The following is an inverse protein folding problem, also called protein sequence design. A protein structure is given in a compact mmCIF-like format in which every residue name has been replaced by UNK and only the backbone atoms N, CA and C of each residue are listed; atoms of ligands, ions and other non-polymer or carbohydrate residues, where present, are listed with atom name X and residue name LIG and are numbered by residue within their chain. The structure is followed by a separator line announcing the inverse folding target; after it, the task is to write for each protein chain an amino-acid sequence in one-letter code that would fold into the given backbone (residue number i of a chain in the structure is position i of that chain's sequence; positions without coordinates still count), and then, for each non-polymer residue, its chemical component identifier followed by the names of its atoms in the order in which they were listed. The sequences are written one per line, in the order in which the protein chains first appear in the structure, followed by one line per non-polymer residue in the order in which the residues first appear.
data_IF_420908445670
#
_entry.id   IF_420908445670
#
_cell.length_a   1.000
_cell.length_b   1.000
_cell.length_c   1.000
_cell.angle_alpha   90.00
_cell.angle_beta   90.00
_cell.angle_gamma   90.00
#
_symmetry.space_group_name_H-M   'P 1'
#
loop_
_entity.id
_entity.type
_entity.pdbx_description
1 polymer ?
#
# COMPACT_ATOMS: atom_id res chain seq x y z
N UNK A 1 13.91 55.00 47.41
CA UNK A 1 14.11 54.01 46.60
C UNK A 1 13.70 52.23 46.63
N UNK A 2 12.50 52.20 45.68
CA UNK A 2 12.18 50.62 45.47
C UNK A 2 12.81 50.34 44.35
N UNK A 3 13.65 48.56 44.53
CA UNK A 3 14.06 47.88 43.50
C UNK A 3 12.73 46.98 42.94
N UNK A 4 12.75 47.29 41.80
CA UNK A 4 11.77 46.07 40.87
C UNK A 4 12.59 45.14 40.38
N UNK A 5 12.42 44.11 40.53
CA UNK A 5 12.60 42.32 40.65
C UNK A 5 11.29 41.93 39.20
N UNK A 6 12.40 41.99 38.20
CA UNK A 6 11.92 41.64 36.92
C UNK A 6 12.65 39.99 36.94
N UNK A 7 11.47 39.21 37.42
CA UNK A 7 11.58 37.47 37.07
C UNK A 7 11.51 37.56 35.73
N UNK A 8 12.44 36.50 35.18
CA UNK A 8 12.54 36.06 33.40
C UNK A 8 11.98 34.91 33.87
N UNK A 9 11.14 34.46 33.70
CA UNK A 9 10.27 33.27 33.28
C UNK A 9 11.08 32.08 32.21
N UNK A 10 11.99 32.17 31.84
CA UNK A 10 12.54 30.96 30.78
C UNK A 10 11.56 29.63 30.76
N UNK A 11 10.55 29.99 29.86
CA UNK A 11 9.68 28.62 29.73
C UNK A 11 10.63 27.78 28.59
N UNK A 12 11.09 26.52 28.68
CA UNK A 12 11.20 25.29 28.33
C UNK A 12 10.31 25.16 27.50
N UNK A 13 10.08 25.21 25.81
CA UNK A 13 9.36 24.32 25.20
C UNK A 13 10.15 23.36 25.50
N UNK A 14 9.40 21.93 25.38
CA UNK A 14 9.40 20.71 25.23
C UNK A 14 9.19 20.44 23.51
N UNK A 15 9.67 20.23 23.03
CA UNK A 15 9.51 19.45 21.36
C UNK A 15 9.23 18.08 21.66
N UNK A 16 8.04 17.46 21.56
CA UNK A 16 7.96 16.32 21.63
C UNK A 16 7.37 16.08 20.15
N UNK A 17 9.10 15.43 19.55
CA UNK A 17 9.30 14.31 18.49
C UNK A 17 8.14 13.43 18.12
N UNK A 18 6.91 13.63 17.40
CA UNK A 18 5.94 12.76 16.73
C UNK A 18 6.90 11.61 16.08
N UNK A 19 7.29 10.05 16.63
CA UNK A 19 7.11 9.76 15.86
C UNK A 19 6.66 8.98 14.77
N UNK A 20 6.19 9.33 13.81
CA UNK A 20 5.36 8.91 12.54
C UNK A 20 5.76 7.30 12.63
N UNK A 21 4.77 6.26 13.56
CA UNK A 21 5.09 5.36 12.68
C UNK A 21 4.64 5.10 11.48
N UNK A 22 4.84 4.96 9.90
CA UNK A 22 4.44 4.63 9.00
C UNK A 22 3.54 3.48 9.07
N UNK A 23 1.92 3.23 8.39
CA UNK A 23 1.12 2.26 8.69
C UNK A 23 1.86 1.15 7.51
N UNK A 24 1.66 0.26 7.51
CA UNK A 24 2.11 -0.52 6.98
C UNK A 24 0.75 -1.33 6.22
N UNK A 25 0.85 -2.22 4.75
CA UNK A 25 -0.22 -2.63 4.19
C UNK A 25 0.14 -4.30 4.77
N UNK A 26 -0.87 -4.73 4.82
CA UNK A 26 -1.00 -6.13 5.48
C UNK A 26 -1.57 -7.40 3.91
N UNK A 27 -1.16 -8.14 3.89
CA UNK A 27 -1.40 -9.45 3.13
C UNK A 27 -1.68 -10.17 3.60
N UNK A 28 -2.61 -10.92 3.00
CA UNK A 28 -3.59 -12.60 3.37
C UNK A 28 -3.89 -13.15 2.17
N UNK A 29 -2.88 -13.84 1.99
CA UNK A 29 -3.61 -15.33 0.86
C UNK A 29 -4.66 -15.88 1.05
N UNK A 30 -5.89 -16.27 0.44
CA UNK A 30 -6.92 -16.69 0.41
C UNK A 30 -7.19 -18.03 0.07
N UNK A 31 -6.16 -17.62 -1.14
CA UNK A 31 -5.90 -19.31 -2.13
C UNK A 31 -5.08 -19.05 -3.13
N UNK A 32 -4.64 -20.44 -3.45
CA UNK A 32 -3.43 -20.72 -4.36
C UNK A 32 -3.90 -21.79 -4.92
N UNK A 33 -4.39 -21.84 -6.22
CA UNK A 33 -5.00 -22.74 -7.46
C UNK A 33 -3.80 -22.81 -8.52
N UNK A 34 -3.37 -23.77 -8.63
CA UNK A 34 -2.42 -24.27 -10.05
C UNK A 34 -3.75 -24.69 -11.17
N UNK A 35 -3.50 -23.51 -12.75
CA UNK A 35 -4.38 -23.49 -13.49
C UNK A 35 -4.74 -24.53 -14.12
N UNK A 36 -5.37 -25.82 -14.31
CA UNK A 36 -5.77 -27.12 -15.20
C UNK A 36 -5.71 -26.86 -16.31
N UNK A 37 -5.91 -25.72 -17.04
CA UNK A 37 -5.94 -25.14 -18.66
C UNK A 37 -4.72 -24.61 -18.81
N UNK A 38 -3.82 -24.49 -17.69
CA UNK A 38 -2.76 -23.06 -17.90
C UNK A 38 -1.42 -24.05 -17.52
N UNK A 39 -1.07 -24.94 -18.30
CA UNK A 39 0.38 -25.88 -17.37
C UNK A 39 1.40 -24.84 -16.88
N UNK A 40 1.89 -25.15 -15.90
CA UNK A 40 2.72 -23.78 -14.96
C UNK A 40 2.12 -22.50 -14.65
N UNK A 41 1.42 -22.30 -14.74
CA UNK A 41 0.23 -20.98 -14.00
C UNK A 41 -0.25 -21.70 -12.84
N UNK A 42 -0.33 -20.48 -11.56
CA UNK A 42 -1.00 -20.60 -10.82
C UNK A 42 -1.51 -19.03 -10.59
N UNK A 43 -2.74 -19.44 -9.82
CA UNK A 43 -3.97 -17.87 -9.00
C UNK A 43 -3.26 -18.24 -8.17
N UNK A 44 -2.78 -16.46 -7.37
CA UNK A 44 -3.25 -16.91 -5.94
C UNK A 44 -4.15 -15.48 -5.69
N UNK A 45 -4.87 -15.61 -4.90
CA UNK A 45 -6.14 -14.79 -4.36
C UNK A 45 -5.48 -14.22 -2.99
N UNK A 46 -5.72 -12.98 -2.76
CA UNK A 46 -5.07 -12.73 -1.81
C UNK A 46 -5.56 -10.91 -1.64
N UNK A 47 -6.16 -10.86 -0.34
CA UNK A 47 -6.44 -9.58 0.38
C UNK A 47 -5.23 -8.68 0.73
N UNK A 48 -5.38 -7.59 0.53
CA UNK A 48 -4.40 -5.95 0.60
C UNK A 48 -5.21 -5.44 1.98
N UNK A 49 -5.43 -5.41 3.08
CA UNK A 49 -5.81 -4.41 4.00
C UNK A 49 -5.01 -3.05 4.00
N UNK A 50 -5.04 -1.71 4.22
CA UNK A 50 -4.26 -0.57 4.03
C UNK A 50 -5.14 -0.23 5.68
N UNK A 51 -3.73 0.15 6.25
CA UNK A 51 -4.72 1.05 7.34
C UNK A 51 -4.43 2.64 6.41
N UNK A 52 -5.57 3.80 7.45
CA UNK A 52 -5.44 4.84 7.52
C UNK A 52 -4.09 5.43 6.69
N UNK A 53 -3.81 5.97 6.10
CA UNK A 53 -2.58 7.04 5.57
C UNK A 53 -1.25 5.21 4.78
N UNK A 54 -1.72 4.16 5.19
CA UNK A 54 -1.00 2.99 4.35
C UNK A 54 -0.11 3.51 3.18
N UNK A 55 1.29 2.77 2.85
CA UNK A 55 1.64 2.98 1.97
C UNK A 55 2.37 1.54 1.78
N UNK A 56 2.58 0.96 0.22
CA UNK A 56 3.04 0.28 0.26
C UNK A 56 4.11 0.33 -0.40
N UNK A 57 5.54 0.00 -0.14
CA UNK A 57 6.90 -0.09 -0.87
C UNK A 57 6.73 -0.49 -2.57
N UNK A 58 7.05 0.60 -3.41
CA UNK A 58 7.72 0.28 -4.60
C UNK A 58 8.49 -0.80 -5.21
N UNK A 59 7.08 -1.68 -5.74
CA UNK A 59 7.50 -2.90 -6.17
C UNK A 59 7.12 -3.67 -7.92
N UNK A 60 7.50 -4.67 -7.91
CA UNK A 60 7.13 -5.48 -9.31
C UNK A 60 6.07 -6.48 -8.71
N UNK A 61 5.78 -7.25 -9.96
CA UNK A 61 4.76 -8.85 -9.64
C UNK A 61 5.20 -9.43 -11.14
N UNK A 62 5.48 -10.62 -10.97
CA UNK A 62 6.23 -11.37 -11.40
C UNK A 62 5.37 -11.94 -13.12
N UNK A 63 3.72 -11.79 -12.89
CA UNK A 63 2.33 -12.08 -13.81
C UNK A 63 1.80 -11.12 -13.42
N UNK A 64 0.71 -11.33 -14.25
CA UNK A 64 -0.62 -10.33 -14.13
C UNK A 64 -1.09 -10.10 -13.17
N UNK A 65 -1.56 -9.06 -12.77
CA UNK A 65 -2.41 -8.43 -11.46
C UNK A 65 -3.59 -7.77 -11.77
N UNK A 66 -4.83 -8.28 -11.29
CA UNK A 66 -6.17 -7.49 -11.34
C UNK A 66 -6.17 -7.57 -9.76
N UNK A 67 -6.93 -6.42 -9.16
CA UNK A 67 -7.28 -5.55 -8.19
C UNK A 67 -8.02 -5.22 -8.18
N UNK A 68 -9.02 -5.20 -7.29
CA UNK A 68 -10.97 -4.91 -7.04
C UNK A 68 -10.40 -4.04 -5.80
N UNK A 69 -11.34 -2.90 -5.04
CA UNK A 69 -11.39 -2.60 -4.23
C UNK A 69 -12.94 -2.67 -3.22
N UNK A 70 -12.40 -3.53 -2.34
CA UNK A 70 -13.56 -4.32 -1.60
C UNK A 70 -14.34 -2.74 -0.57
N UNK A 71 -13.50 -2.23 -0.50
CA UNK A 71 -13.46 -1.38 0.71
C UNK A 71 -13.00 0.05 0.73
N UNK A 72 -13.45 1.20 1.28
CA UNK A 72 -12.69 2.40 1.17
C UNK A 72 -11.72 2.62 -0.76
N UNK A 73 -10.66 3.62 -0.36
CA UNK A 73 -9.96 4.18 -1.94
C UNK A 73 -8.90 3.85 -1.60
N UNK A 74 -8.14 3.67 -2.93
CA UNK A 74 -6.65 3.31 -3.32
C UNK A 74 -6.09 3.82 -4.28
N UNK A 75 -5.05 4.34 -3.76
CA UNK A 75 -4.22 5.12 -4.79
C UNK A 75 -3.41 4.36 -5.44
N UNK A 76 -3.30 4.15 -6.99
CA UNK A 76 -2.12 3.08 -7.39
C UNK A 76 -1.54 3.85 -8.81
N UNK A 77 -0.20 3.48 -9.02
CA UNK A 77 0.67 4.13 -10.45
C UNK A 77 1.67 3.10 -10.96
N UNK A 78 1.21 2.37 -11.87
CA UNK A 78 2.55 1.97 -12.52
C UNK A 78 3.37 2.69 -13.39
N UNK A 79 5.02 2.12 -13.71
CA UNK A 79 5.38 2.99 -14.51
C UNK A 79 5.09 3.39 -15.84
N UNK A 80 5.04 4.80 -15.90
CA UNK A 80 4.56 5.22 -17.49
C UNK A 80 3.00 5.35 -17.27
N UNK A 81 2.63 5.31 -16.05
CA UNK A 81 0.98 5.95 -16.52
C UNK A 81 0.92 6.78 -15.33
N UNK A 82 -0.40 7.62 -14.98
CA UNK A 82 -0.70 8.59 -14.21
C UNK A 82 -1.01 7.30 -12.88
N UNK A 83 -0.90 8.94 -11.69
CA UNK A 83 -1.72 8.04 -10.65
C UNK A 83 -3.23 8.18 -10.71
N UNK A 84 -3.50 7.31 -9.88
CA UNK A 84 -5.07 6.95 -9.81
C UNK A 84 -5.49 6.42 -8.98
N UNK A 85 -6.94 7.16 -8.73
CA UNK A 85 -7.56 7.05 -6.84
C UNK A 85 -8.86 5.94 -7.50
N UNK A 86 -8.66 4.67 -7.36
CA UNK A 86 -9.66 3.45 -7.26
C UNK A 86 -10.88 3.14 -6.18
N UNK A 87 -11.84 3.62 -6.05
CA UNK A 87 -12.66 3.59 -5.22
C UNK A 87 -13.63 2.03 -5.14
N UNK A 88 -14.07 1.40 -3.87
CA UNK A 88 -15.22 0.75 -3.74
C UNK A 88 -15.71 0.25 -5.19
N UNK A 89 -15.51 -1.05 -5.75
CA UNK A 89 -16.29 -1.19 -6.97
C UNK A 89 -15.72 -1.21 -7.58
N UNK A 90 -14.38 -0.53 -7.68
CA UNK A 90 -13.34 -0.62 -8.88
C UNK A 90 -12.22 -1.44 -8.97
N UNK A 91 -11.84 -1.87 -10.66
CA UNK A 91 -10.86 -2.75 -10.88
C UNK A 91 -9.69 -2.07 -11.48
N UNK A 92 -8.64 -2.36 -11.18
CA UNK A 92 -7.09 -2.06 -12.17
C UNK A 92 -6.50 -3.24 -12.69
N UNK A 93 -6.03 -3.14 -13.39
CA UNK A 93 -4.88 -4.05 -14.30
C UNK A 93 -3.62 -3.85 -13.84
N UNK A 94 -2.35 -4.80 -13.63
CA UNK A 94 -0.96 -4.48 -13.36
C UNK A 94 -0.53 -5.10 -14.58
N UNK A 95 0.52 -4.65 -15.23
CA UNK A 95 0.94 -5.52 -16.54
C UNK A 95 2.15 -6.84 -15.80
N UNK A 96 2.52 -7.74 -16.30
CA UNK A 96 3.76 -8.47 -15.83
C UNK A 96 4.90 -7.32 -15.46
N UNK A 97 5.54 -8.09 -14.47
CA UNK A 97 7.10 -7.25 -14.10
C UNK A 97 7.08 -5.07 -14.63
N UNK A 98 5.89 -4.98 -14.66
CA UNK A 98 5.82 -3.23 -14.87
C UNK A 98 6.18 -2.79 -13.62
N UNK A 99 6.60 -1.69 -13.16
CA UNK A 99 7.12 -1.47 -11.85
C UNK A 99 5.76 -0.29 -11.44
N UNK A 100 5.32 -1.21 -10.10
CA UNK A 100 3.79 -0.68 -9.36
C UNK A 100 4.86 0.42 -8.58
N UNK A 101 4.91 1.74 -9.29
CA UNK A 101 5.67 3.18 -8.30
C UNK A 101 4.83 3.64 -6.82
N UNK A 102 3.82 3.29 -7.03
CA UNK A 102 2.09 3.76 -5.80
C UNK A 102 1.50 3.01 -5.64
N UNK A 103 1.29 2.40 -4.52
CA UNK A 103 0.35 1.44 -4.22
C UNK A 103 -0.20 2.34 -2.40
N UNK A 104 -0.98 3.19 -2.19
CA UNK A 104 -1.58 3.48 -0.36
C UNK A 104 -3.20 3.69 -0.47
N UNK A 105 -3.22 3.79 0.44
CA UNK A 105 -4.34 4.52 0.90
C UNK A 105 -4.30 5.47 0.56
N UNK A 106 -5.71 5.89 -0.14
CA UNK A 106 -6.00 7.37 -0.42
C UNK A 106 -6.57 8.11 1.14
N UNK A 107 -6.57 7.75 2.20
CA UNK A 107 -7.30 8.62 3.13
C UNK A 107 -6.25 8.45 4.18
N UNK A 108 -6.30 9.31 4.95
CA UNK A 108 -5.26 9.31 6.18
C UNK A 108 -6.36 8.86 7.78
N UNK A 109 -7.70 8.70 7.23
CA UNK A 109 -8.77 8.83 8.36
C UNK A 109 -9.09 7.39 8.72
N UNK A 110 -9.16 6.79 7.31
CA UNK A 110 -10.50 5.79 6.84
C UNK A 110 -9.60 4.24 6.74
N UNK A 111 -9.56 3.27 6.40
CA UNK A 111 -8.99 1.61 5.84
C UNK A 111 -9.78 1.67 5.06
N UNK A 112 -8.67 1.18 3.98
CA UNK A 112 -8.91 0.68 2.38
C UNK A 112 -8.38 -1.05 2.50
N UNK A 113 -9.57 -1.56 1.67
CA UNK A 113 -9.27 -2.97 1.05
C UNK A 113 -9.70 -3.57 -0.02
N UNK A 114 -8.43 -4.33 -0.37
CA UNK A 114 -8.43 -4.51 -2.03
C UNK A 114 -8.18 -6.34 -2.21
N UNK A 115 -9.43 -6.86 -3.17
CA UNK A 115 -9.25 -7.79 -3.44
C UNK A 115 -7.75 -8.07 -4.58
N UNK A 116 -7.11 -8.78 -4.56
CA UNK A 116 -5.45 -9.05 -6.00
C UNK A 116 -6.29 -10.93 -6.05
N UNK A 117 -6.14 -10.22 -7.19
CA UNK A 117 -5.84 -12.15 -8.24
C UNK A 117 -4.45 -11.86 -9.29
N UNK A 118 -3.34 -12.72 -8.96
CA UNK A 118 -2.15 -12.66 -9.29
C UNK A 118 -1.81 -13.91 -10.01
N UNK A 119 -1.84 -14.00 -11.70
CA UNK A 119 -1.60 -15.27 -11.99
C UNK A 119 -0.29 -15.30 -12.60
N UNK A 120 0.69 -15.89 -12.28
CA UNK A 120 2.20 -16.19 -12.17
C UNK A 120 2.76 -17.64 -12.48
N UNK A 121 4.15 -17.59 -12.67
CA UNK A 121 4.42 -19.22 -12.97
C UNK A 121 4.36 -19.72 -10.89
N UNK A 122 4.77 -21.21 -11.58
CA UNK A 122 4.43 -21.83 -9.82
C UNK A 122 6.27 -21.57 -9.55
N UNK A 123 6.04 -21.19 -8.29
CA UNK A 123 7.31 -20.99 -7.21
C UNK A 123 7.48 -19.78 -7.42
N UNK A 124 7.31 -18.86 -8.36
CA UNK A 124 7.56 -17.26 -8.15
C UNK A 124 6.63 -16.80 -7.13
N UNK A 125 7.49 -15.96 -6.17
CA UNK A 125 6.77 -15.15 -5.19
C UNK A 125 5.78 -14.06 -5.55
N UNK A 126 5.14 -13.76 -4.83
CA UNK A 126 3.68 -12.26 -5.03
C UNK A 126 4.36 -11.15 -5.75
N UNK A 127 5.16 -10.53 -5.11
CA UNK A 127 6.07 -9.18 -5.20
C UNK A 127 7.51 -8.99 -5.07
N UNK A 128 8.26 -8.49 -5.88
CA UNK A 128 9.86 -8.28 -5.96
C UNK A 128 10.49 -6.99 -5.81
N UNK A 129 10.96 -6.07 -4.91
CA UNK A 129 11.72 -5.06 -4.76
C UNK A 129 11.88 -4.51 -6.44
N UNK A 130 11.94 -3.61 -6.25
CA UNK A 130 12.27 -2.58 -8.05
C UNK A 130 13.81 -2.65 -7.86
N UNK A 131 14.87 -2.99 -8.69
CA UNK A 131 16.05 -3.05 -9.00
C UNK A 131 16.67 -2.03 -9.64
#
# INVERSE_FOLDING_TARGET
MKAILCAILTGTILVMAQVTVSAEDKVSVLMRQSLADMAGKVATVLTVDYAPGAVSDAHVHPGSVFAYVLEGSVVSQGEGEKAMTYTKGQIWYEHPKQPHLVSKNASQTEPAKILVILLSQEGESIKAPIK
#
